data_IF_994200704937
#
_entry.id   IF_994200704937
#
_cell.length_a   1.000
_cell.length_b   1.000
_cell.length_c   1.000
_cell.angle_alpha   90.00
_cell.angle_beta   90.00
_cell.angle_gamma   90.00
#
_symmetry.space_group_name_H-M   'P 1'
#
loop_
_entity.id
_entity.type
_entity.pdbx_description
1 polymer ?
#
# COMPACT_ATOMS: atom_id res chain seq x y z
N UNK A 1 -17.12 -25.95 7.37
CA UNK A 1 -15.42 -26.15 7.64
C UNK A 1 -14.94 -25.41 6.11
N UNK A 2 -15.18 -26.09 4.73
CA UNK A 2 -14.71 -25.63 3.39
C UNK A 2 -14.82 -24.32 3.62
N UNK A 3 -15.96 -23.01 3.74
CA UNK A 3 -15.53 -21.65 3.60
C UNK A 3 -14.54 -20.98 4.47
N UNK A 4 -14.68 -21.50 5.90
CA UNK A 4 -13.67 -20.72 6.29
C UNK A 4 -12.15 -20.77 5.78
N UNK A 5 -12.29 -21.54 5.52
CA UNK A 5 -10.64 -22.40 4.79
C UNK A 5 -10.23 -21.30 3.76
N UNK A 6 -11.55 -20.80 2.57
CA UNK A 6 -11.00 -20.19 1.41
C UNK A 6 -11.09 -19.27 1.79
N UNK A 7 -11.99 -18.00 3.23
CA UNK A 7 -11.91 -16.95 3.66
C UNK A 7 -10.72 -16.11 4.21
N UNK A 8 -9.71 -17.18 5.09
CA UNK A 8 -8.63 -17.27 5.42
C UNK A 8 -7.40 -17.17 4.81
N UNK A 9 -7.52 -17.81 3.37
CA UNK A 9 -6.42 -17.64 2.35
C UNK A 9 -6.76 -16.62 1.32
N UNK A 10 -8.28 -16.07 1.22
CA UNK A 10 -8.43 -15.09 0.99
C UNK A 10 -7.90 -13.71 1.80
N UNK A 11 -8.00 -13.54 2.85
CA UNK A 11 -8.11 -12.54 3.83
C UNK A 11 -6.32 -12.60 4.03
N UNK A 12 -5.71 -13.71 4.11
CA UNK A 12 -4.43 -13.70 3.77
C UNK A 12 -3.65 -12.95 2.73
N UNK A 13 -4.12 -13.73 1.76
CA UNK A 13 -3.25 -13.01 0.27
C UNK A 13 -3.96 -11.58 -0.04
N UNK A 14 -4.94 -11.21 0.42
CA UNK A 14 -4.85 -9.51 0.62
C UNK A 14 -4.48 -8.52 1.49
N UNK A 15 -3.89 -9.57 2.24
CA UNK A 15 -3.17 -8.77 3.80
C UNK A 15 -1.45 -8.50 2.87
N UNK A 16 -0.95 -9.69 1.97
CA UNK A 16 -0.02 -9.98 1.96
C UNK A 16 0.37 -8.78 0.04
N UNK A 17 -0.76 -8.44 -0.24
CA UNK A 17 -0.52 -7.68 -1.20
C UNK A 17 -0.35 -5.99 -0.90
N UNK A 18 -1.10 -5.74 0.47
CA UNK A 18 -1.19 -4.34 1.23
C UNK A 18 0.37 -3.78 1.14
N UNK A 19 0.31 -2.30 1.08
CA UNK A 19 1.77 -1.90 1.43
C UNK A 19 2.09 -1.96 2.72
N UNK A 20 0.74 -1.72 4.08
CA UNK A 20 0.85 -1.67 5.21
C UNK A 20 -0.85 -2.36 5.86
N UNK A 21 -0.38 -2.87 6.92
CA UNK A 21 -1.88 -3.56 7.52
C UNK A 21 -1.58 -3.05 8.75
N UNK A 22 -2.92 -2.02 9.55
CA UNK A 22 -3.04 -1.97 10.64
C UNK A 22 -4.39 -3.12 11.25
N UNK A 23 -3.42 -3.88 12.09
CA UNK A 23 -4.11 -4.68 12.85
C UNK A 23 -4.77 -4.80 14.45
N UNK A 24 -5.85 -3.99 14.65
CA UNK A 24 -5.98 -3.77 16.08
C UNK A 24 -5.92 -5.17 16.97
N UNK A 25 -5.87 -4.98 18.65
CA UNK A 25 -5.60 -6.04 19.43
C UNK A 25 -7.35 -6.12 19.51
N UNK A 26 -8.58 -6.70 18.86
CA UNK A 26 -9.51 -6.60 18.84
C UNK A 26 -10.49 -7.43 18.69
N UNK A 27 -9.63 -8.95 18.48
CA UNK A 27 -10.38 -10.59 18.86
C UNK A 27 -10.98 -10.98 20.03
N UNK A 28 -10.90 -10.56 21.37
CA UNK A 28 -11.36 -11.18 22.37
C UNK A 28 -12.89 -10.35 22.05
N UNK A 29 -13.52 -9.67 21.71
CA UNK A 29 -14.45 -9.00 21.39
C UNK A 29 -15.71 -9.46 20.57
N UNK A 30 -16.16 -10.09 20.87
CA UNK A 30 -17.74 -10.61 20.38
C UNK A 30 -18.11 -10.17 19.24
N UNK A 31 -18.30 -10.35 17.74
CA UNK A 31 -19.40 -9.72 16.41
C UNK A 31 -20.28 -9.00 17.17
N UNK A 32 -21.28 -9.52 17.97
CA UNK A 32 -22.50 -9.39 18.41
C UNK A 32 -22.17 -8.24 19.34
N UNK A 33 -21.22 -7.92 20.71
CA UNK A 33 -21.38 -6.89 21.30
C UNK A 33 -20.91 -5.72 20.86
N UNK A 34 -22.39 -5.11 20.66
CA UNK A 34 -22.25 -3.56 20.07
C UNK A 34 -22.08 -2.65 21.19
N UNK A 35 -21.84 -3.76 22.73
CA UNK A 35 -21.42 -2.28 23.62
C UNK A 35 -20.04 -1.90 23.82
N UNK A 36 -19.03 -2.92 23.41
CA UNK A 36 -17.93 -2.45 23.72
C UNK A 36 -17.23 -1.48 22.30
N UNK A 37 -17.79 -0.84 21.85
CA UNK A 37 -17.34 0.09 20.40
C UNK A 37 -16.15 1.14 21.15
N UNK A 38 -16.64 1.76 22.54
CA UNK A 38 -15.59 2.66 22.93
C UNK A 38 -14.05 2.05 22.97
N UNK A 39 -14.55 0.11 23.28
CA UNK A 39 -12.80 -0.30 23.36
C UNK A 39 -12.30 -0.35 22.10
N UNK A 40 -13.31 -0.59 21.28
CA UNK A 40 -12.25 -1.44 19.44
C UNK A 40 -12.09 0.70 19.35
N UNK A 41 -12.23 1.73 19.57
CA UNK A 41 -12.31 2.36 19.05
C UNK A 41 -10.74 3.15 19.44
N UNK A 42 -10.50 2.55 20.94
CA UNK A 42 -9.59 2.86 21.68
C UNK A 42 -8.41 2.22 21.06
N UNK A 43 -8.36 0.99 21.33
CA UNK A 43 -7.76 0.15 20.48
C UNK A 43 -7.19 -0.05 18.60
N UNK A 44 -8.35 0.79 18.33
CA UNK A 44 -8.31 1.46 16.75
C UNK A 44 -7.42 2.07 16.81
N UNK A 45 -7.31 3.26 17.52
CA UNK A 45 -6.30 4.67 17.38
C UNK A 45 -4.92 4.26 18.06
N UNK A 46 -4.58 3.30 19.24
CA UNK A 46 -3.99 2.99 19.70
C UNK A 46 -2.96 2.36 18.50
N UNK A 47 -3.51 1.06 17.86
CA UNK A 47 -2.63 0.46 16.78
C UNK A 47 -2.35 1.38 15.56
N UNK A 48 -3.45 1.90 15.24
CA UNK A 48 -3.28 3.40 13.55
C UNK A 48 -1.70 4.56 14.29
N UNK A 49 -1.69 4.78 16.12
CA UNK A 49 -1.00 5.63 16.31
C UNK A 49 0.14 5.32 16.44
N UNK A 50 0.39 4.03 16.82
CA UNK A 50 1.59 2.85 16.83
C UNK A 50 2.69 2.80 15.48
N UNK A 51 1.42 3.56 14.33
CA UNK A 51 1.90 2.81 12.81
C UNK A 51 2.27 4.13 12.18
N UNK A 52 1.66 5.10 12.65
CA UNK A 52 1.96 6.71 11.70
C UNK A 52 3.42 6.63 11.19
N UNK A 53 4.41 6.43 12.17
CA UNK A 53 5.75 6.50 11.67
C UNK A 53 5.92 5.54 10.37
N UNK A 54 5.62 4.70 10.22
CA UNK A 54 5.79 3.71 9.09
C UNK A 54 4.61 4.18 7.86
N UNK A 55 3.58 5.04 8.03
CA UNK A 55 2.99 5.46 7.01
C UNK A 55 3.61 6.61 6.62
N UNK A 56 4.38 7.39 7.29
CA UNK A 56 5.02 8.66 6.94
C UNK A 56 6.33 8.23 5.80
N UNK A 57 6.92 6.75 6.50
CA UNK A 57 8.13 6.43 5.54
C UNK A 57 8.07 6.25 4.58
N UNK A 58 6.42 5.43 3.87
CA UNK A 58 5.96 4.88 2.79
C UNK A 58 5.50 6.09 1.91
N UNK A 59 4.99 7.12 2.44
CA UNK A 59 4.76 8.52 1.57
C UNK A 59 5.79 9.46 1.41
N UNK A 60 6.82 9.49 2.07
CA UNK A 60 8.07 10.16 1.61
C UNK A 60 8.52 9.53 0.85
N UNK A 61 8.74 8.15 0.86
CA UNK A 61 9.41 7.20 -0.31
C UNK A 61 8.58 7.40 -1.40
N UNK A 62 7.17 7.08 -1.92
CA UNK A 62 6.40 7.41 -3.15
C UNK A 62 6.84 9.10 -3.56
N UNK A 63 6.82 10.48 -2.97
CA UNK A 63 7.43 11.27 -2.84
C UNK A 63 8.52 11.83 -3.63
N UNK A 64 9.67 11.01 -3.10
CA UNK A 64 10.82 10.54 -3.54
C UNK A 64 10.88 10.07 -4.82
N UNK A 65 10.27 9.26 -5.15
CA UNK A 65 10.24 8.54 -6.58
C UNK A 65 9.76 9.34 -7.38
N UNK A 66 8.55 9.71 -7.08
CA UNK A 66 7.55 10.63 -8.02
C UNK A 66 8.37 12.05 -8.71
N UNK A 67 9.08 12.32 -7.99
CA UNK A 67 10.17 13.67 -8.33
C UNK A 67 11.40 12.90 -9.35
N UNK A 68 11.80 11.90 -8.77
CA UNK A 68 13.11 11.08 -9.87
C UNK A 68 12.78 10.93 -10.70
N UNK A 69 11.40 10.49 -11.00
CA UNK A 69 10.21 10.05 -12.14
C UNK A 69 9.85 11.10 -13.37
N UNK A 70 9.49 12.54 -12.50
CA UNK A 70 9.58 13.57 -13.77
C UNK A 70 11.18 14.01 -14.29
N UNK A 71 12.31 13.69 -13.51
CA UNK A 71 13.52 14.05 -14.03
C UNK A 71 13.83 12.90 -15.27
N UNK A 72 13.58 11.94 -14.99
CA UNK A 72 13.70 10.55 -16.23
C UNK A 72 13.02 10.65 -17.00
N UNK A 73 11.90 11.37 -17.21
CA UNK A 73 10.82 11.25 -18.19
C UNK A 73 11.60 12.51 -18.98
N UNK A 74 12.16 13.63 -18.88
CA UNK A 74 12.76 14.57 -19.78
C UNK A 74 13.45 13.80 -20.43
N UNK A 75 14.41 13.04 -19.71
CA UNK A 75 15.53 12.69 -20.25
C UNK A 75 15.72 11.37 -21.58
N UNK A 76 14.68 10.69 -20.76
CA UNK A 76 14.45 9.66 -21.76
C UNK A 76 13.75 10.08 -23.11
N UNK A 77 12.33 11.39 -22.76
CA UNK A 77 11.92 11.58 -23.76
C UNK A 77 12.88 12.04 -24.75
N UNK A 78 14.23 13.05 -24.56
CA UNK A 78 14.93 13.20 -24.91
C UNK A 78 15.84 11.82 -25.80
N UNK A 79 16.21 11.07 -25.64
CA UNK A 79 16.69 9.84 -26.17
C UNK A 79 15.93 9.03 -26.82
N UNK A 80 14.27 9.01 -26.52
CA UNK A 80 13.58 8.44 -27.67
C UNK A 80 13.50 9.85 -28.94
N UNK A 81 13.50 10.41 -28.81
CA UNK A 81 13.13 11.32 -30.01
C UNK A 81 14.93 11.59 -30.54
N UNK A 82 16.04 11.30 -30.42
CA UNK A 82 17.24 11.45 -30.58
C UNK A 82 17.77 9.76 -31.42
N UNK A 83 17.26 8.31 -30.88
CA UNK A 83 16.85 7.47 -31.57
C UNK A 83 15.91 7.22 -32.51
N UNK A 84 14.58 8.09 -32.59
CA UNK A 84 14.09 7.95 -33.48
C UNK A 84 14.03 8.51 -35.09
N UNK A 85 14.85 9.65 -34.76
CA UNK A 85 15.46 9.66 -36.15
C UNK A 85 16.39 8.91 -36.35
N UNK A 86 17.23 8.59 -35.67
CA UNK A 86 17.95 7.11 -36.80
C UNK A 86 17.69 5.82 -37.21
N UNK A 87 16.20 6.07 -37.10
CA UNK A 87 15.22 4.42 -37.30
C UNK A 87 14.60 4.99 -38.84
N UNK A 88 14.70 6.10 -39.38
CA UNK A 88 13.98 6.82 -40.09
C UNK A 88 14.72 6.78 -41.78
N UNK A 89 16.27 6.71 -41.28
CA UNK A 89 17.34 6.21 -42.88
C UNK A 89 17.88 5.29 -43.25
N UNK A 90 17.17 4.16 -42.44
CA UNK A 90 17.74 2.77 -42.96
C UNK A 90 16.25 2.36 -43.63
N UNK A 91 16.01 2.22 -44.34
CA UNK A 91 14.98 1.76 -45.63
C UNK A 91 15.34 2.26 -47.10
#
# INVERSE_FOLDING_TARGET
RANALKDDALVSFSRQLADLVIAPDVGQVHWADFGAFDQCIERGDEAATRIIPRIKALLSRERFLRFFRRGMRRRMAEQFLTNGERKLWVE
#
